data_IF_188202295013
#
_entry.id   IF_188202295013
#
_cell.length_a   1.000
_cell.length_b   1.000
_cell.length_c   1.000
_cell.angle_alpha   90.00
_cell.angle_beta   90.00
_cell.angle_gamma   90.00
#
_symmetry.space_group_name_H-M   'P 1'
#
loop_
_entity.id
_entity.type
_entity.pdbx_description
1 polymer ?
#
# COMPACT_ATOMS: atom_id res chain seq x y z
N UNK A 1 23.75 13.39 -1.12
CA UNK A 1 23.74 12.24 -1.94
C UNK A 1 22.64 11.53 -0.86
N UNK A 2 21.53 11.31 -1.42
CA UNK A 2 20.29 10.66 -0.59
C UNK A 2 20.88 9.99 0.68
N UNK A 3 20.92 10.46 1.71
CA UNK A 3 21.22 9.66 3.06
C UNK A 3 19.57 8.68 3.12
N UNK A 4 19.44 7.32 3.45
CA UNK A 4 18.63 6.51 4.08
C UNK A 4 18.78 5.60 4.93
N UNK A 5 18.08 6.00 6.24
CA UNK A 5 18.19 5.12 7.30
C UNK A 5 17.31 3.74 7.27
N UNK A 6 17.75 2.77 7.12
CA UNK A 6 17.20 1.56 7.43
C UNK A 6 16.87 1.00 8.78
N UNK A 7 15.42 1.16 8.77
CA UNK A 7 15.13 0.49 10.22
C UNK A 7 14.46 -1.05 10.30
N UNK A 8 14.74 -1.83 11.15
CA UNK A 8 14.30 -3.37 11.14
C UNK A 8 13.35 -3.69 12.26
N UNK A 9 11.99 -3.39 11.40
CA UNK A 9 10.89 -4.18 12.52
C UNK A 9 10.52 -5.85 12.65
N UNK A 10 9.76 -6.04 13.77
CA UNK A 10 9.63 -7.23 13.91
C UNK A 10 8.08 -7.64 13.45
N UNK A 11 7.91 -8.59 12.50
CA UNK A 11 6.30 -8.59 12.66
C UNK A 11 5.57 -9.21 13.26
N UNK A 12 4.47 -9.08 13.48
CA UNK A 12 3.79 -9.76 14.68
C UNK A 12 3.19 -11.21 14.40
N UNK A 13 3.07 -12.13 15.29
CA UNK A 13 2.72 -13.22 14.87
C UNK A 13 3.36 -14.08 14.63
N UNK A 14 4.64 -14.19 14.16
CA UNK A 14 5.60 -15.03 13.49
C UNK A 14 5.93 -16.11 14.73
N UNK A 15 6.11 -17.48 14.58
CA UNK A 15 6.52 -18.40 14.99
C UNK A 15 7.95 -18.33 15.06
N UNK A 16 8.79 -17.82 14.26
CA UNK A 16 9.98 -18.07 14.33
C UNK A 16 11.03 -16.77 14.22
N UNK A 17 11.75 -16.20 14.78
CA UNK A 17 12.58 -14.93 14.37
C UNK A 17 14.18 -15.44 13.94
N UNK A 18 14.68 -16.62 14.29
CA UNK A 18 15.87 -16.46 13.28
C UNK A 18 15.80 -16.30 11.74
N UNK A 19 14.53 -16.63 11.08
CA UNK A 19 14.11 -16.37 10.22
C UNK A 19 13.86 -14.54 9.73
N UNK A 20 15.15 -14.69 8.16
CA UNK A 20 14.59 -13.10 8.00
C UNK A 20 13.06 -12.82 7.63
N UNK A 21 12.55 -13.59 7.11
CA UNK A 21 10.75 -13.03 6.78
C UNK A 21 10.38 -12.67 8.05
N UNK A 22 10.85 -13.21 9.02
CA UNK A 22 9.94 -12.31 10.44
C UNK A 22 10.44 -11.51 10.95
N UNK A 23 11.02 -10.70 10.13
CA UNK A 23 11.44 -9.19 10.35
C UNK A 23 10.58 -8.02 8.90
N UNK A 24 10.47 -6.76 9.59
CA UNK A 24 10.57 -5.90 8.11
C UNK A 24 11.47 -4.71 7.92
N UNK A 25 11.83 -4.72 7.19
CA UNK A 25 12.91 -3.67 6.95
C UNK A 25 12.40 -2.60 6.68
N UNK A 26 12.57 -0.82 6.75
CA UNK A 26 11.62 -0.18 6.71
C UNK A 26 13.26 0.95 6.15
N UNK A 27 12.73 1.83 4.81
CA UNK A 27 13.94 2.70 4.59
C UNK A 27 13.02 3.85 4.99
N UNK A 28 13.54 4.53 6.08
CA UNK A 28 13.33 6.09 6.47
C UNK A 28 14.00 6.83 5.61
N UNK A 29 13.31 7.70 4.72
CA UNK A 29 14.21 8.62 4.08
C UNK A 29 13.81 9.91 4.58
N UNK A 30 14.40 11.32 4.12
CA UNK A 30 14.35 12.68 5.03
C UNK A 30 12.93 13.33 4.34
N UNK A 31 12.42 14.24 5.62
CA UNK A 31 11.12 14.62 5.55
C UNK A 31 10.88 15.39 4.23
N UNK A 32 11.69 16.30 3.86
CA UNK A 32 11.60 16.71 2.17
C UNK A 32 11.53 16.01 1.13
N UNK A 33 12.16 15.13 0.75
CA UNK A 33 12.53 13.86 -0.26
C UNK A 33 11.04 13.26 -0.13
N UNK A 34 10.45 12.68 1.11
CA UNK A 34 8.85 12.39 1.31
C UNK A 34 7.82 13.31 1.09
N UNK A 35 7.86 14.14 1.38
CA UNK A 35 6.83 15.26 0.54
C UNK A 35 6.88 15.70 -0.42
N UNK A 36 8.26 15.50 -1.19
CA UNK A 36 8.33 15.50 -2.84
C UNK A 36 6.99 14.70 -3.22
N UNK A 37 8.12 12.96 -3.14
CA UNK A 37 7.29 11.94 -3.61
C UNK A 37 6.05 11.74 -3.04
N UNK A 38 5.14 11.94 -2.11
CA UNK A 38 3.53 12.28 -1.51
C UNK A 38 3.11 12.76 -2.75
N UNK A 39 3.43 14.55 -2.98
CA UNK A 39 2.96 14.91 -4.17
C UNK A 39 2.76 14.27 -5.63
N UNK A 40 4.12 13.96 -5.80
CA UNK A 40 4.46 13.06 -7.16
C UNK A 40 3.18 12.09 -7.18
N UNK A 41 3.31 11.27 -6.33
CA UNK A 41 2.46 10.00 -6.11
C UNK A 41 1.04 10.69 -5.99
N UNK A 42 0.35 11.55 -5.39
CA UNK A 42 -1.02 11.80 -5.53
C UNK A 42 -1.65 12.38 -6.80
N UNK A 43 -0.23 12.97 -8.02
CA UNK A 43 -0.60 13.16 -9.00
C UNK A 43 -0.86 12.29 -10.24
N UNK A 44 -0.15 11.19 -9.53
CA UNK A 44 -0.10 9.66 -10.10
C UNK A 44 -0.96 9.30 -10.43
N UNK A 45 -1.71 9.05 -8.80
CA UNK A 45 -2.79 8.15 -8.68
C UNK A 45 -3.82 9.14 -9.03
N UNK A 46 -3.93 10.71 -9.12
CA UNK A 46 -4.81 11.09 -9.76
C UNK A 46 -5.88 11.14 -11.52
N UNK A 47 -4.21 10.83 -12.29
CA UNK A 47 -3.98 10.80 -14.02
C UNK A 47 -4.58 9.13 -13.85
N UNK A 48 -4.09 8.40 -13.16
CA UNK A 48 -4.42 6.69 -13.09
C UNK A 48 -5.89 6.28 -12.88
N UNK A 49 -6.23 7.44 -12.39
CA UNK A 49 -8.36 7.33 -11.73
C UNK A 49 -8.40 7.96 -13.29
N UNK A 50 -8.20 9.26 -13.79
CA UNK A 50 -8.38 9.75 -15.04
C UNK A 50 -9.04 9.40 -16.22
N UNK A 51 -8.18 8.66 -16.11
CA UNK A 51 -7.75 7.60 -17.60
C UNK A 51 -7.72 5.89 -17.42
N UNK A 52 -8.66 5.91 -16.71
CA UNK A 52 -8.78 4.53 -16.27
C UNK A 52 -8.17 3.62 -16.26
N UNK A 53 -6.54 3.71 -15.56
CA UNK A 53 -5.58 2.53 -15.91
C UNK A 53 -5.72 1.67 -14.57
N UNK A 54 -6.35 1.97 -13.60
CA UNK A 54 -6.75 0.96 -12.23
C UNK A 54 -7.94 -0.14 -12.73
N UNK A 55 -7.43 -1.23 -12.78
CA UNK A 55 -8.88 -2.12 -12.60
C UNK A 55 -9.87 -1.47 -11.80
N UNK A 56 -10.99 -1.72 -11.91
CA UNK A 56 -12.43 -1.46 -11.56
C UNK A 56 -12.43 -2.34 -10.07
N UNK A 57 -11.63 -3.38 -9.80
CA UNK A 57 -12.09 -4.16 -8.77
C UNK A 57 -11.03 -4.19 -8.08
N UNK A 58 -9.61 -3.24 -8.01
CA UNK A 58 -8.74 -2.90 -7.14
C UNK A 58 -9.14 -1.71 -6.21
N UNK A 59 -8.78 -2.54 -5.11
CA UNK A 59 -9.15 -1.98 -3.55
C UNK A 59 -7.66 -1.07 -3.21
N UNK A 60 -6.97 -2.05 -2.75
CA UNK A 60 -6.14 -1.18 -2.22
C UNK A 60 -5.11 -0.10 -2.85
N UNK A 61 -4.47 1.01 -1.70
CA UNK A 61 -3.99 1.57 -2.00
C UNK A 61 -4.78 2.86 -2.85
N UNK A 62 -5.84 2.82 -2.57
CA UNK A 62 -6.75 3.40 -3.32
C UNK A 62 -7.99 4.39 -2.99
N UNK A 63 -8.22 5.60 -3.32
CA UNK A 63 -8.66 6.78 -2.95
C UNK A 63 -10.09 6.07 -2.45
N UNK A 64 -10.70 6.14 -1.48
CA UNK A 64 -12.14 6.05 -1.02
C UNK A 64 -12.51 4.57 -1.70
N UNK A 65 -11.52 3.59 -1.73
CA UNK A 65 -11.47 2.10 -1.13
C UNK A 65 -11.16 1.14 -0.33
N UNK A 66 -11.71 0.71 0.42
CA UNK A 66 -11.28 0.18 1.76
C UNK A 66 -11.48 -1.67 1.59
N UNK A 67 -10.68 -2.66 2.73
CA UNK A 67 -10.96 -3.87 2.88
C UNK A 67 -12.69 -4.04 2.50
N UNK A 68 -13.69 -3.33 3.42
CA UNK A 68 -14.65 -3.35 3.67
C UNK A 68 -15.39 -3.01 2.00
N UNK A 69 -15.25 -2.00 1.39
CA UNK A 69 -15.61 -2.27 -0.23
C UNK A 69 -15.26 -3.56 -0.85
N UNK A 70 -13.49 -4.04 -0.62
CA UNK A 70 -13.99 -5.74 -1.18
C UNK A 70 -14.70 -6.74 -0.72
N UNK A 71 -14.82 -6.67 0.76
CA UNK A 71 -16.50 -8.19 0.82
C UNK A 71 -17.56 -7.56 0.12
N UNK A 72 -17.98 -6.66 0.77
CA UNK A 72 -19.09 -6.10 0.19
C UNK A 72 -18.79 -6.09 -1.66
N UNK A 73 -18.59 -6.08 -2.88
CA UNK A 73 -17.76 -6.62 -3.32
C UNK A 73 -18.08 -8.04 -3.75
N UNK A 74 -17.12 -8.91 -3.04
CA UNK A 74 -17.36 -9.85 -3.03
C UNK A 74 -18.65 -11.14 -2.62
N UNK A 75 -19.41 -10.28 -1.49
CA UNK A 75 -20.65 -10.77 -0.76
C UNK A 75 -21.76 -10.45 -1.89
N UNK A 76 -21.94 -9.62 -3.09
CA UNK A 76 -22.53 -9.02 -3.90
C UNK A 76 -22.43 -10.49 -5.06
N UNK A 77 -20.95 -10.83 -5.15
CA UNK A 77 -21.22 -11.66 -6.42
C UNK A 77 -21.35 -12.78 -6.36
N UNK A 78 -21.37 -13.44 -4.99
CA UNK A 78 -21.74 -14.93 -4.43
C UNK A 78 -23.16 -14.42 -4.21
N UNK A 79 -24.02 -13.85 -4.27
CA UNK A 79 -25.72 -13.49 -4.06
C UNK A 79 -26.42 -13.31 -5.28
N UNK A 80 -25.02 -12.84 -6.54
CA UNK A 80 -25.64 -12.95 -7.83
C UNK A 80 -25.54 -14.10 -8.53
N UNK A 81 -24.47 -14.77 -8.75
CA UNK A 81 -24.23 -16.31 -9.08
C UNK A 81 -25.17 -17.63 -9.06
#
# INVERSE_FOLDING_TARGET
LKELITIVLRKEGKKDYSLPGSYQPIALENTIAKVIEKQVADKMAAAAERHDLLLWNQMGARKKRSTLSAISLLTSSVQTA
#
